data_IF_033380225286
#
_entry.id   IF_033380225286
#
_cell.length_a   1.000
_cell.length_b   1.000
_cell.length_c   1.000
_cell.angle_alpha   90.00
_cell.angle_beta   90.00
_cell.angle_gamma   90.00
#
_symmetry.space_group_name_H-M   'P 1'
#
loop_
_entity.id
_entity.type
_entity.pdbx_description
1 polymer ?
#
# COMPACT_ATOMS: atom_id res chain seq x y z
N UNK A 1 -7.43 -15.96 7.78
CA UNK A 1 -8.57 -16.04 6.55
C UNK A 1 -7.72 -16.63 5.44
N UNK A 2 -8.03 -17.44 4.65
CA UNK A 2 -7.12 -17.39 3.78
C UNK A 2 -7.61 -16.86 1.78
N UNK A 3 -7.04 -15.94 1.57
CA UNK A 3 -7.20 -14.98 0.36
C UNK A 3 -7.22 -16.02 -0.66
N UNK A 4 -8.45 -16.03 -1.47
CA UNK A 4 -9.10 -16.60 -2.52
C UNK A 4 -8.91 -15.72 -3.55
N UNK A 5 -8.73 -16.54 -5.21
CA UNK A 5 -9.07 -15.25 -6.34
C UNK A 5 -10.40 -15.01 -6.45
N UNK A 6 -11.59 -15.42 -5.71
CA UNK A 6 -12.73 -14.20 -5.46
C UNK A 6 -12.54 -12.55 -4.87
N UNK A 7 -11.28 -13.04 -3.59
CA UNK A 7 -11.34 -11.80 -2.93
C UNK A 7 -10.27 -10.65 -3.78
N UNK A 8 -10.07 -11.09 -5.27
CA UNK A 8 -9.41 -10.41 -5.99
C UNK A 8 -9.16 -8.43 -6.07
N UNK A 9 -10.48 -8.17 -4.88
CA UNK A 9 -10.73 -6.68 -4.76
C UNK A 9 -10.04 -6.07 -3.96
N UNK A 10 -9.81 -7.19 -2.52
CA UNK A 10 -9.64 -6.80 -1.57
C UNK A 10 -7.90 -6.47 -1.99
N UNK A 11 -6.96 -7.63 -2.94
CA UNK A 11 -5.67 -7.52 -3.13
C UNK A 11 -5.72 -6.21 -4.45
N UNK A 12 -6.60 -5.57 -4.90
CA UNK A 12 -6.27 -4.82 -5.84
C UNK A 12 -5.66 -3.08 -5.75
N UNK A 13 -5.75 -2.80 -4.26
CA UNK A 13 -5.04 -1.30 -3.77
C UNK A 13 -3.67 -2.02 -3.48
N UNK A 14 -3.08 -3.18 -2.90
CA UNK A 14 -2.09 -3.70 -2.76
C UNK A 14 -1.34 -4.05 -4.50
N UNK A 15 -1.83 -4.40 -4.86
CA UNK A 15 -1.46 -5.09 -6.89
C UNK A 15 -1.19 -3.14 -7.07
N UNK A 16 -1.57 -2.44 -7.50
CA UNK A 16 -1.75 -0.91 -7.73
C UNK A 16 -0.52 -0.31 -6.77
N UNK A 17 -0.65 -0.58 -5.73
CA UNK A 17 0.69 0.34 -5.19
C UNK A 17 2.33 -0.23 -5.39
N UNK A 18 2.26 -1.60 -5.06
CA UNK A 18 3.13 -2.65 -5.93
C UNK A 18 3.66 -1.65 -7.55
N UNK A 19 2.84 -2.14 -7.96
CA UNK A 19 2.90 -1.33 -9.69
C UNK A 19 3.52 0.15 -9.49
N UNK A 20 3.03 0.70 -9.01
CA UNK A 20 3.49 2.41 -8.81
C UNK A 20 4.61 2.27 -7.98
N UNK A 21 5.21 1.64 -7.41
CA UNK A 21 6.41 1.85 -6.49
C UNK A 21 7.53 1.42 -7.27
N UNK A 22 7.35 -0.08 -8.19
CA UNK A 22 8.07 -0.90 -8.04
C UNK A 22 8.64 -0.06 -9.55
N UNK A 23 10.04 0.09 -9.84
CA UNK A 23 10.49 0.52 -10.96
C UNK A 23 10.81 -0.28 -11.98
N UNK A 24 10.63 0.20 -13.41
CA UNK A 24 10.26 -0.43 -14.78
C UNK A 24 11.11 -0.51 -15.54
N UNK A 25 11.73 -1.16 -16.13
CA UNK A 25 12.39 -1.64 -17.15
C UNK A 25 12.81 -1.00 -18.70
N UNK A 26 11.54 -0.38 -18.56
CA UNK A 26 11.47 0.43 -20.05
C UNK A 26 11.80 1.87 -19.77
N UNK A 27 11.64 2.65 -18.24
CA UNK A 27 11.98 4.12 -17.66
C UNK A 27 12.88 3.70 -17.13
N UNK A 28 13.37 3.15 -16.22
CA UNK A 28 13.84 3.36 -14.93
C UNK A 28 14.17 3.70 -14.05
N UNK A 29 12.29 4.02 -13.74
CA UNK A 29 11.86 5.04 -13.44
C UNK A 29 10.28 4.49 -12.55
N UNK A 30 9.96 4.67 -11.28
CA UNK A 30 8.53 4.05 -10.76
C UNK A 30 7.40 5.23 -11.52
N UNK A 31 6.49 4.35 -11.50
CA UNK A 31 5.28 5.18 -12.45
C UNK A 31 5.08 6.35 -11.07
N UNK A 32 5.04 5.94 -9.88
CA UNK A 32 4.70 7.23 -8.84
C UNK A 32 5.92 8.18 -9.24
N UNK A 33 7.23 8.09 -9.60
CA UNK A 33 7.93 9.38 -9.57
C UNK A 33 7.63 10.25 -10.83
N UNK A 34 7.48 9.23 -11.90
CA UNK A 34 6.63 10.01 -13.16
C UNK A 34 5.82 11.08 -13.18
N UNK A 35 4.93 10.60 -12.08
CA UNK A 35 3.69 11.10 -12.08
C UNK A 35 3.75 12.49 -11.26
N UNK A 36 4.76 12.24 -10.06
CA UNK A 36 4.39 13.26 -8.82
C UNK A 36 6.32 14.15 -8.95
N UNK A 37 7.32 13.59 -10.05
CA UNK A 37 8.34 13.86 -9.75
C UNK A 37 9.31 14.06 -9.32
N UNK A 38 8.69 13.30 -7.73
CA UNK A 38 9.49 12.37 -6.22
C UNK A 38 9.41 11.17 -6.36
N UNK A 39 10.19 10.41 -5.45
CA UNK A 39 10.05 9.47 -5.18
C UNK A 39 8.88 8.75 -4.38
N UNK A 40 8.92 7.81 -3.49
CA UNK A 40 7.25 7.40 -3.56
C UNK A 40 7.84 6.74 -2.08
N UNK A 41 7.54 7.62 -1.19
CA UNK A 41 7.93 7.32 0.48
C UNK A 41 7.26 6.18 1.15
N UNK A 42 7.33 4.95 1.25
CA UNK A 42 6.82 3.66 1.67
C UNK A 42 6.69 4.36 3.30
N UNK A 43 5.06 3.29 3.73
CA UNK A 43 4.55 3.47 4.80
C UNK A 43 5.72 3.12 5.94
N UNK A 44 6.67 2.29 5.69
CA UNK A 44 7.62 2.06 6.82
C UNK A 44 8.40 2.92 7.10
N UNK A 45 8.98 3.66 5.64
CA UNK A 45 9.89 4.79 5.86
C UNK A 45 9.57 5.57 6.78
N UNK A 46 8.45 5.95 7.12
CA UNK A 46 7.88 6.85 8.06
C UNK A 46 7.67 6.76 9.68
N UNK A 47 8.89 6.97 10.19
CA UNK A 47 9.00 6.61 11.64
C UNK A 47 7.59 7.09 12.26
N UNK A 48 6.65 8.25 11.61
CA UNK A 48 5.84 8.71 12.67
C UNK A 48 4.36 7.97 11.28
N UNK A 49 3.55 7.36 11.78
CA UNK A 49 2.55 6.73 10.58
C UNK A 49 1.49 7.77 10.52
N UNK A 50 1.14 8.16 9.40
CA UNK A 50 0.36 9.42 9.01
C UNK A 50 -1.06 9.06 9.73
N UNK A 51 -1.94 10.28 10.11
CA UNK A 51 -3.20 9.87 10.79
C UNK A 51 -4.00 9.09 9.64
N UNK A 52 -4.13 8.95 8.98
CA UNK A 52 -4.86 7.59 8.22
C UNK A 52 -4.48 6.15 8.48
N UNK A 53 -3.35 6.32 8.56
CA UNK A 53 -2.67 4.83 8.60
C UNK A 53 -2.76 4.38 10.38
N UNK A 54 -2.70 5.57 10.95
CA UNK A 54 -3.15 5.22 12.38
C UNK A 54 -4.98 5.00 12.71
N UNK A 55 -5.40 5.48 11.58
CA UNK A 55 -6.84 5.06 11.63
C UNK A 55 -6.97 3.83 10.61
N UNK A 56 -6.17 3.11 10.29
CA UNK A 56 -6.94 2.01 9.63
C UNK A 56 -6.22 1.05 10.27
N UNK A 57 -5.11 0.92 11.22
CA UNK A 57 -4.54 -0.35 11.77
C UNK A 57 -5.17 -0.26 12.91
N UNK A 58 -6.22 1.15 13.44
CA UNK A 58 -6.79 0.91 15.06
C UNK A 58 -8.63 0.21 14.12
N UNK A 59 -8.74 0.60 12.98
CA UNK A 59 -10.27 -0.45 12.64
C UNK A 59 -9.26 -2.06 12.52
N UNK A 60 -8.24 -2.19 12.11
CA UNK A 60 -7.79 -3.40 12.23
C UNK A 60 -7.30 -4.08 13.33
N UNK A 61 -6.62 -3.31 14.58
CA UNK A 61 -6.54 -3.75 15.47
C UNK A 61 -8.32 -3.96 16.95
N UNK A 62 -9.15 -3.27 16.26
CA UNK A 62 -10.43 -3.40 17.16
C UNK A 62 -11.17 -4.37 15.95
N UNK A 63 -11.33 -4.97 15.08
CA UNK A 63 -11.74 -5.96 14.46
C UNK A 63 -10.94 -7.69 15.44
N UNK A 64 -9.54 -7.30 15.48
CA UNK A 64 -8.86 -8.28 15.82
C UNK A 64 -9.34 -8.41 17.63
N UNK A 65 -9.40 -7.92 18.12
CA UNK A 65 -9.89 -7.47 19.58
C UNK A 65 -11.51 -8.36 19.82
N UNK A 66 -12.33 -8.91 18.53
CA UNK A 66 -13.45 -9.99 18.64
C UNK A 66 -13.63 -11.17 18.50
N UNK A 67 -12.45 -11.80 17.99
CA UNK A 67 -12.32 -12.92 18.52
C UNK A 67 -11.76 -13.82 19.91
#
# INVERSE_FOLDING_TARGET
>A
MVKTYKDWHEMLPFALHSYMTAVRTSTGATPFSLVYGMEAVLPIEVEIPSLRVLMETKLVEAEWCHT
#
